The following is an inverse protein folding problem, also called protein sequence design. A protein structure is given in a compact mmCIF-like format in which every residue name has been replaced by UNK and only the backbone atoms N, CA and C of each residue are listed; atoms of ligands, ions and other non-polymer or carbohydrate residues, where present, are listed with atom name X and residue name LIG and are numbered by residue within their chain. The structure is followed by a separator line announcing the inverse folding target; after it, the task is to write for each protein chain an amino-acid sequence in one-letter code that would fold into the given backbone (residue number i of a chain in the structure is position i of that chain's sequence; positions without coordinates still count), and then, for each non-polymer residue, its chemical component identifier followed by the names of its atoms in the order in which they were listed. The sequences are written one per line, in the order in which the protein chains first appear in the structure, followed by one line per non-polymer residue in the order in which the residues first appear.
data_IF_219116112919
#
_entry.id   IF_219116112919
#
_cell.length_a   1.000
_cell.length_b   1.000
_cell.length_c   1.000
_cell.angle_alpha   90.00
_cell.angle_beta   90.00
_cell.angle_gamma   90.00
#
_symmetry.space_group_name_H-M   'P 1'
#
loop_
_entity.id
_entity.type
_entity.pdbx_description
1 polymer ?
#
# COMPACT_ATOMS: atom_id res chain seq x y z
N UNK A 1 19.70 6.94 6.80
CA UNK A 1 19.19 6.64 5.77
C UNK A 1 17.66 6.88 6.34
N UNK A 2 16.66 7.94 6.36
CA UNK A 2 15.12 7.75 6.41
C UNK A 2 14.44 7.07 5.21
N UNK A 3 13.21 7.27 5.43
CA UNK A 3 12.08 6.86 4.45
C UNK A 3 11.99 8.05 3.59
N UNK A 4 11.97 8.27 2.67
CA UNK A 4 11.38 9.12 1.74
C UNK A 4 9.96 10.18 2.20
N UNK A 5 10.17 11.12 2.01
CA UNK A 5 8.76 11.49 2.21
C UNK A 5 8.01 11.91 1.01
N UNK A 6 6.56 12.16 1.15
CA UNK A 6 5.45 11.77 -0.34
C UNK A 6 5.84 10.65 -0.39
N UNK A 7 5.32 10.17 -2.10
CA UNK A 7 5.56 9.19 -2.85
C UNK A 7 6.22 8.79 -3.47
N UNK A 8 6.63 7.31 -3.19
CA UNK A 8 7.61 6.61 -3.85
C UNK A 8 7.74 4.80 -4.43
N UNK A 9 8.63 4.83 -5.05
CA UNK A 9 8.88 3.58 -5.77
C UNK A 9 9.61 2.46 -4.85
N UNK A 10 9.51 1.14 -4.60
CA UNK A 10 9.98 0.18 -3.92
C UNK A 10 10.78 -0.62 -5.01
N UNK A 11 11.82 -0.10 -5.61
CA UNK A 11 12.53 -0.85 -6.35
C UNK A 11 13.46 -1.85 -6.45
N UNK A 12 13.69 -3.32 -7.23
CA UNK A 12 14.33 -4.78 -6.71
C UNK A 12 15.45 -3.74 -7.50
N UNK A 13 16.37 -4.50 -6.93
CA UNK A 13 17.73 -4.33 -7.07
C UNK A 13 18.08 -5.26 -8.33
N UNK A 14 17.67 -5.95 -8.52
CA UNK A 14 17.86 -7.25 -9.10
C UNK A 14 17.58 -7.03 -10.12
N UNK A 15 15.74 -6.56 -10.66
CA UNK A 15 15.20 -6.89 -11.93
C UNK A 15 15.10 -4.95 -12.60
N UNK A 16 15.12 -3.98 -11.94
CA UNK A 16 14.65 -3.25 -12.06
C UNK A 16 12.73 -3.01 -11.88
N UNK A 17 12.41 -3.83 -11.53
CA UNK A 17 11.01 -3.52 -11.50
C UNK A 17 10.77 -3.30 -10.38
N UNK A 18 9.47 -2.48 -9.83
CA UNK A 18 8.82 -2.01 -9.13
C UNK A 18 8.01 -2.81 -8.20
N UNK A 19 7.77 -2.72 -6.57
CA UNK A 19 6.57 -3.20 -6.20
C UNK A 19 5.34 -2.30 -6.55
N UNK A 20 4.18 -3.92 -6.74
CA UNK A 20 2.93 -3.29 -7.88
C UNK A 20 1.52 -4.03 -7.05
N UNK A 21 0.87 -3.50 -6.68
CA UNK A 21 -0.32 -4.18 -6.16
C UNK A 21 -1.35 -4.72 -7.88
N UNK A 22 -1.49 -6.28 -7.77
CA UNK A 22 -1.86 -6.69 -8.63
C UNK A 22 -3.36 -6.47 -9.67
N UNK A 23 -3.44 -6.03 -10.42
CA UNK A 23 -4.70 -5.31 -11.73
C UNK A 23 -5.18 -4.34 -10.67
N UNK A 24 -4.63 -3.55 -9.83
CA UNK A 24 -4.53 -2.20 -9.08
C UNK A 24 -5.70 -2.74 -8.16
N UNK A 25 -5.76 -3.66 -7.41
CA UNK A 25 -7.05 -4.00 -6.68
C UNK A 25 -7.09 -3.16 -5.20
N UNK A 26 -8.63 -2.72 -5.15
CA UNK A 26 -8.92 -2.06 -3.88
C UNK A 26 -9.45 -3.34 -3.13
N UNK A 27 -9.33 -4.81 -3.23
CA UNK A 27 -10.01 -5.52 -2.14
C UNK A 27 -8.74 -5.91 -1.14
N UNK A 28 -8.86 -6.24 0.12
CA UNK A 28 -8.50 -6.80 0.50
C UNK A 28 -7.37 -7.91 0.27
N UNK A 29 -6.31 -8.34 0.78
CA UNK A 29 -5.60 -9.79 0.61
C UNK A 29 -5.25 -9.31 -0.87
N UNK A 30 -5.37 -7.87 -1.56
CA UNK A 30 -4.65 -7.98 -3.28
C UNK A 30 -3.17 -8.47 -3.02
N UNK A 31 -2.78 -8.95 -3.89
CA UNK A 31 -1.56 -10.01 -4.34
C UNK A 31 -0.39 -8.49 -4.83
N UNK A 32 1.08 -8.76 -4.19
CA UNK A 32 2.03 -8.09 -4.44
C UNK A 32 2.64 -8.89 -5.46
N UNK A 33 3.62 -7.88 -6.38
CA UNK A 33 4.53 -8.64 -7.27
C UNK A 33 5.34 -7.73 -7.68
N UNK A 34 5.97 -8.29 -8.80
CA UNK A 34 7.56 -6.74 -9.23
C UNK A 34 6.46 -6.88 -10.52
N UNK A 35 6.22 -5.66 -11.31
CA UNK A 35 6.26 -5.07 -12.53
C UNK A 35 7.26 -4.23 -12.87
N UNK A 36 7.41 -3.44 -14.44
CA UNK A 36 7.52 -2.62 -14.86
C UNK A 36 7.41 -1.49 -14.58
N UNK A 37 7.83 -0.52 -14.04
CA UNK A 37 7.88 0.84 -13.32
C UNK A 37 6.87 1.84 -14.41
N UNK A 38 5.66 2.16 -14.22
CA UNK A 38 4.98 2.55 -15.11
C UNK A 38 4.82 4.41 -14.48
N UNK A 39 5.22 5.32 -15.31
CA UNK A 39 5.18 6.73 -15.23
C UNK A 39 3.94 7.61 -15.47
N UNK A 40 3.13 7.17 -16.10
CA UNK A 40 1.61 7.32 -16.80
C UNK A 40 0.81 7.76 -15.01
N UNK A 41 -0.70 8.04 -15.96
CA UNK A 41 -1.82 7.92 -14.87
C UNK A 41 -2.38 6.81 -13.92
N UNK A 42 -2.03 5.58 -14.75
CA UNK A 42 -2.16 3.94 -14.01
C UNK A 42 -0.81 3.44 -13.34
N UNK A 43 0.35 4.25 -12.36
CA UNK A 43 1.31 4.25 -11.79
C UNK A 43 0.97 3.85 -10.48
N UNK A 44 -0.23 4.71 -9.93
CA UNK A 44 -0.77 4.94 -8.51
C UNK A 44 -0.62 3.59 -7.82
N UNK A 45 -0.96 2.33 -8.60
CA UNK A 45 -0.82 1.05 -7.58
C UNK A 45 0.48 0.58 -7.59
N UNK A 46 1.80 1.71 -7.85
CA UNK A 46 2.92 1.32 -7.52
C UNK A 46 3.63 2.29 -6.71
N UNK A 47 3.08 3.40 -6.41
CA UNK A 47 3.17 4.05 -5.35
C UNK A 47 3.18 4.07 -4.22
N UNK A 48 4.14 4.09 -2.71
CA UNK A 48 3.73 3.84 -1.70
C UNK A 48 4.23 5.30 -0.81
N UNK A 49 3.82 5.38 0.30
CA UNK A 49 4.42 6.23 1.40
C UNK A 49 4.39 5.91 2.54
N UNK A 50 5.03 6.27 3.48
CA UNK A 50 4.79 5.83 5.15
C UNK A 50 4.36 6.88 5.55
N UNK A 51 3.56 6.33 7.09
CA UNK A 51 2.98 6.64 7.34
C UNK A 51 2.44 6.18 8.66
N UNK A 52 3.34 6.13 9.64
CA UNK A 52 2.99 5.95 11.44
C UNK A 52 3.37 4.37 11.21
N UNK A 53 4.53 4.08 10.88
CA UNK A 53 5.14 2.57 10.50
C UNK A 53 4.44 1.85 9.61
N UNK A 54 3.79 1.90 8.22
CA UNK A 54 2.65 1.24 7.71
C UNK A 54 3.61 1.38 6.41
N UNK A 55 3.73 1.14 5.15
CA UNK A 55 3.69 1.56 3.85
C UNK A 55 2.45 1.26 3.03
N UNK A 56 1.39 2.35 3.10
CA UNK A 56 0.70 2.39 2.27
C UNK A 56 0.72 2.68 0.84
N UNK A 57 -0.15 2.14 0.02
CA UNK A 57 -0.64 2.03 -1.48
C UNK A 57 -1.34 3.39 -1.83
N UNK A 58 -1.26 4.27 -2.78
CA UNK A 58 -1.57 5.45 -3.32
C UNK A 58 -2.83 4.71 -3.41
N UNK A 59 -3.17 3.86 -4.34
CA UNK A 59 -4.14 3.82 -4.94
C UNK A 59 -5.30 3.35 -4.25
N UNK A 60 -4.97 2.25 -3.50
CA UNK A 60 -5.45 2.04 -2.78
C UNK A 60 -6.23 2.25 -0.95
N UNK A 61 -5.24 2.93 -0.42
CA UNK A 61 -4.96 3.48 0.74
C UNK A 61 -4.68 2.34 1.52
N UNK A 62 -4.56 1.25 1.29
CA UNK A 62 -4.06 -0.04 1.91
C UNK A 62 -2.69 0.07 2.47
N UNK A 63 -2.67 -1.13 3.43
CA UNK A 63 -0.99 -1.37 4.08
C UNK A 63 -0.50 -2.50 3.56
N UNK A 64 0.94 -2.47 3.23
CA UNK A 64 1.22 -3.98 3.26
C UNK A 64 1.57 -4.70 4.22
N UNK A 65 1.33 -5.92 3.88
CA UNK A 65 0.99 -6.57 5.53
C UNK A 65 1.40 -8.08 4.69
N UNK A 66 1.75 -8.83 5.86
CA UNK A 66 2.08 -9.99 5.28
C UNK A 66 1.33 -11.23 6.03
N UNK A 67 0.43 -12.12 5.20
CA UNK A 67 -0.68 -12.97 5.83
C UNK A 67 -0.66 -13.69 6.17
N UNK A 68 -1.63 -14.21 6.98
CA UNK A 68 -1.57 -15.11 8.11
C UNK A 68 -0.27 -15.02 9.84
N UNK A 69 0.11 -13.98 9.60
CA UNK A 69 0.14 -13.49 11.25
C UNK A 69 -0.71 -13.28 12.75
N UNK A 70 -1.69 -13.86 12.57
CA UNK A 70 -2.64 -13.96 13.03
C UNK A 70 -2.67 -13.00 14.12
N UNK A 71 -2.15 -12.10 13.61
CA UNK A 71 -2.48 -10.21 14.99
C UNK A 71 -3.83 -10.04 13.54
N UNK A 72 -5.06 -10.07 14.38
CA UNK A 72 -5.86 -9.21 13.85
C UNK A 72 -5.69 -7.87 14.04
N UNK A 73 -5.25 -7.27 13.25
CA UNK A 73 -4.74 -6.02 13.03
C UNK A 73 -5.93 -4.74 12.44
N UNK A 74 -6.45 -4.34 13.56
CA UNK A 74 -7.33 -3.58 13.56
C UNK A 74 -6.79 -2.23 13.52
N UNK A 75 -6.52 -2.00 11.83
CA UNK A 75 -5.97 -0.80 11.41
C UNK A 75 -5.43 -1.13 9.78
N UNK A 76 -5.94 0.46 9.22
CA UNK A 76 -5.94 1.69 8.93
C UNK A 76 -6.83 2.11 9.47
N UNK A 77 -7.05 3.02 10.65
CA UNK A 77 -8.50 3.80 11.11
C UNK A 77 -8.99 4.36 9.83
N UNK A 78 -10.27 3.75 9.55
CA UNK A 78 -11.22 4.69 9.30
C UNK A 78 -11.81 5.33 10.35
N UNK A 79 -11.96 6.52 10.73
CA UNK A 79 -12.75 7.50 11.15
C UNK A 79 -13.50 6.83 11.69
N UNK A 80 -14.19 6.27 12.31
CA UNK A 80 -15.72 6.20 12.75
C UNK A 80 -16.49 7.62 12.67
N UNK A 81 -16.99 7.56 12.04
CA UNK A 81 -18.38 8.64 12.17
C UNK A 81 -19.85 7.78 12.58
N UNK A 82 -20.66 8.56 14.17
CA UNK A 82 -21.61 7.67 13.92
C UNK A 82 -21.58 7.07 15.08
N UNK A 83 -21.55 7.89 16.82
CA UNK A 83 -22.54 7.45 17.48
C UNK A 83 -23.89 8.38 17.14
N UNK A 84 -24.95 7.34 16.30
CA UNK A 84 -26.42 7.95 16.74
C UNK A 84 -26.41 7.23 17.90
N UNK A 85 -26.69 7.97 18.79
CA UNK A 85 -27.68 7.54 20.08
C UNK A 85 -28.67 8.17 19.05
N UNK A 86 -29.43 6.82 19.43
CA UNK A 86 -31.20 7.04 19.06
C UNK A 86 -31.43 5.38 19.07
#
# INVERSE_FOLDING_TARGET
MSIPDGFFYIKSRLSGKVVDVDGASMKADAKILLWPQKFDSDRDNQLWYYDDGYLVNKKSRKVLDIRGDGARHFGPRWLWLGRGRG
#
